data_IF_214087810740
#
_entry.id   IF_214087810740
#
_cell.length_a   1.000
_cell.length_b   1.000
_cell.length_c   1.000
_cell.angle_alpha   90.00
_cell.angle_beta   90.00
_cell.angle_gamma   90.00
#
_symmetry.space_group_name_H-M   'P 1'
#
loop_
_entity.id
_entity.type
_entity.pdbx_description
1 polymer ?
#
# COMPACT_ATOMS: atom_id res chain seq x y z
N UNK A 1 25.66 17.54 32.22
CA UNK A 1 24.98 17.29 31.13
C UNK A 1 25.24 18.57 30.06
N UNK A 2 25.74 18.61 29.13
CA UNK A 2 25.93 19.74 28.15
C UNK A 2 24.93 19.96 27.49
N UNK A 3 25.08 21.33 27.11
CA UNK A 3 23.52 22.14 25.97
C UNK A 3 23.36 21.14 25.14
N UNK A 4 23.70 20.27 24.63
CA UNK A 4 23.52 19.58 23.13
C UNK A 4 22.66 18.03 24.31
N UNK A 5 23.20 17.66 25.22
CA UNK A 5 21.89 16.75 25.45
C UNK A 5 20.85 17.51 26.46
N UNK A 6 20.69 18.26 27.27
CA UNK A 6 19.74 19.15 27.23
C UNK A 6 18.90 19.60 26.61
N UNK A 7 19.03 20.15 24.87
CA UNK A 7 18.46 20.26 24.26
C UNK A 7 18.02 19.26 23.56
N UNK A 8 18.64 17.43 23.57
CA UNK A 8 17.81 16.65 23.10
C UNK A 8 16.55 16.40 24.06
N UNK A 9 17.15 16.01 25.29
CA UNK A 9 15.71 15.94 26.52
C UNK A 9 14.92 17.02 26.46
N UNK A 10 14.71 17.78 26.24
CA UNK A 10 13.90 19.00 25.50
C UNK A 10 13.10 19.04 24.68
N UNK A 11 13.30 18.56 23.74
CA UNK A 11 12.90 18.26 22.39
C UNK A 11 12.27 16.95 22.44
N UNK A 12 12.67 15.71 23.14
CA UNK A 12 11.73 14.37 23.30
C UNK A 12 10.76 14.94 24.52
N UNK A 13 10.88 15.76 25.67
CA UNK A 13 10.13 16.16 26.35
C UNK A 13 8.64 16.70 25.83
N UNK A 14 9.10 18.00 24.82
CA UNK A 14 8.35 18.36 24.23
C UNK A 14 7.60 17.50 23.20
N UNK A 15 8.39 16.74 22.25
CA UNK A 15 7.37 15.54 21.57
C UNK A 15 6.30 14.66 22.64
N UNK A 16 6.68 13.94 23.60
CA UNK A 16 6.30 13.33 24.64
C UNK A 16 4.68 14.15 25.09
N UNK A 17 5.10 15.66 25.48
CA UNK A 17 3.65 16.39 25.47
C UNK A 17 2.45 16.33 24.69
N UNK A 18 3.39 16.78 23.04
CA UNK A 18 2.53 16.72 21.87
C UNK A 18 2.10 15.75 21.49
N UNK A 19 1.91 14.83 21.78
CA UNK A 19 1.74 12.92 22.36
C UNK A 19 0.62 12.71 23.01
N UNK A 20 1.04 13.35 24.56
CA UNK A 20 0.12 13.01 25.03
C UNK A 20 -1.11 13.84 24.95
N UNK A 21 -0.59 15.00 24.50
CA UNK A 21 -2.14 16.12 24.14
C UNK A 21 -2.99 15.68 22.29
N UNK A 22 -2.32 14.76 22.19
CA UNK A 22 -2.93 14.39 21.13
C UNK A 22 -3.83 13.45 21.06
N UNK A 23 -5.23 14.01 21.15
CA UNK A 23 -6.84 13.53 21.65
C UNK A 23 -7.56 13.23 20.05
N UNK A 24 -6.54 12.97 18.99
CA UNK A 24 -6.82 12.20 17.99
C UNK A 24 -7.61 11.53 17.97
N UNK A 25 -8.36 10.46 17.29
CA UNK A 25 -9.24 9.20 18.02
C UNK A 25 -9.16 8.35 16.67
N UNK A 26 -8.34 7.36 16.33
CA UNK A 26 -8.67 6.74 15.18
C UNK A 26 -10.09 6.18 14.87
N UNK A 27 -10.65 6.45 13.40
CA UNK A 27 -11.77 5.44 13.62
C UNK A 27 -11.41 3.98 13.48
N UNK A 28 -12.69 2.93 13.65
CA UNK A 28 -12.84 1.86 14.64
C UNK A 28 -12.73 0.69 13.17
N UNK A 29 -13.19 1.40 11.97
CA UNK A 29 -12.51 0.93 10.60
C UNK A 29 -10.88 0.72 10.11
N UNK A 30 -10.42 2.36 10.18
CA UNK A 30 -9.59 2.45 9.70
C UNK A 30 -8.27 1.49 10.94
N UNK A 31 -8.79 1.83 11.91
CA UNK A 31 -7.67 0.48 12.95
C UNK A 31 -7.74 -0.94 12.97
N UNK A 32 -9.34 -1.64 11.99
CA UNK A 32 -9.58 -3.28 11.66
C UNK A 32 -9.08 -3.69 10.53
N UNK A 33 -8.47 -2.54 9.70
CA UNK A 33 -7.84 -2.61 8.26
C UNK A 33 -6.24 -2.31 9.20
N UNK A 34 -5.61 -1.57 9.45
CA UNK A 34 -4.50 -1.62 9.80
C UNK A 34 -3.98 -2.77 10.55
N UNK A 35 -4.81 -3.46 11.48
CA UNK A 35 -4.54 -4.45 12.15
C UNK A 35 -4.96 -5.62 11.28
N UNK A 36 -5.87 -5.79 10.55
CA UNK A 36 -6.04 -7.01 9.52
C UNK A 36 -4.60 -7.29 8.61
N UNK A 37 -4.53 -6.45 8.21
CA UNK A 37 -2.65 -6.21 7.19
C UNK A 37 -1.61 -6.61 8.39
N UNK A 38 -1.40 -5.79 9.28
CA UNK A 38 -0.61 -6.08 10.27
C UNK A 38 -0.39 -7.85 10.81
N UNK A 39 -1.57 -7.93 11.15
CA UNK A 39 -2.01 -10.05 11.97
C UNK A 39 -1.38 -10.65 10.77
N UNK A 40 -2.17 -10.42 9.41
CA UNK A 40 -1.44 -11.40 8.12
C UNK A 40 -0.22 -10.95 7.82
N UNK A 41 0.59 -10.16 8.30
CA UNK A 41 2.25 -10.18 7.98
C UNK A 41 2.84 -10.52 9.37
N UNK A 42 2.20 -11.01 10.34
CA UNK A 42 2.81 -11.68 11.35
C UNK A 42 2.66 -10.88 12.55
N UNK A 43 2.25 -9.87 12.97
CA UNK A 43 2.30 -8.84 13.43
C UNK A 43 2.07 -9.37 14.85
N UNK A 44 2.69 -9.33 16.14
CA UNK A 44 2.07 -9.99 17.25
C UNK A 44 1.52 -8.69 18.02
N UNK A 45 1.96 -7.45 17.49
CA UNK A 45 0.99 -6.27 18.69
C UNK A 45 -0.49 -6.20 18.01
N UNK A 46 -0.84 -6.94 16.73
CA UNK A 46 -2.26 -6.82 16.50
C UNK A 46 -3.10 -7.72 17.04
N UNK A 47 -1.76 -8.52 16.76
CA UNK A 47 -2.26 -10.73 17.47
C UNK A 47 -2.94 -9.74 19.23
N UNK A 48 -1.99 -9.14 20.02
CA UNK A 48 -2.01 -9.39 20.91
C UNK A 48 -3.30 -8.02 21.17
N UNK A 49 -3.46 -6.91 20.58
CA UNK A 49 -4.40 -5.88 20.60
C UNK A 49 -5.74 -6.79 20.50
N UNK A 50 -5.82 -7.34 19.63
CA UNK A 50 -7.19 -8.56 19.05
C UNK A 50 -7.08 -9.38 20.68
N UNK A 51 -6.39 -9.92 21.40
CA UNK A 51 -6.48 -10.77 22.51
C UNK A 51 -6.96 -10.09 23.65
N UNK A 52 -5.89 -8.66 24.28
CA UNK A 52 -6.08 -8.19 24.97
C UNK A 52 -7.90 -6.99 25.51
N UNK A 53 -8.30 -6.87 24.39
CA UNK A 53 -9.20 -5.95 23.99
C UNK A 53 -10.99 -6.76 25.06
N UNK A 54 -11.37 -6.27 26.02
CA UNK A 54 -12.80 -6.79 26.64
C UNK A 54 -13.79 -6.53 25.78
N UNK A 55 -13.46 -6.17 24.91
CA UNK A 55 -14.70 -5.68 23.07
C UNK A 55 -14.11 -6.66 22.35
N UNK A 56 -13.42 -7.40 22.62
CA UNK A 56 -12.94 -8.87 21.42
C UNK A 56 -14.06 -9.25 21.29
N UNK A 57 -14.99 -9.21 20.60
CA UNK A 57 -15.92 -9.99 19.90
C UNK A 57 -15.05 -10.93 18.33
N UNK A 58 -15.18 -11.95 18.97
CA UNK A 58 -14.38 -12.85 17.47
C UNK A 58 -16.04 -12.13 16.26
N UNK A 59 -16.00 -11.57 15.39
CA UNK A 59 -16.11 -11.75 14.28
C UNK A 59 -16.39 -13.42 13.94
N UNK A 60 -17.90 -13.09 13.49
CA UNK A 60 -18.53 -14.34 12.90
C UNK A 60 -17.67 -15.79 12.11
N UNK A 61 -16.39 -15.02 11.40
CA UNK A 61 -15.80 -15.34 10.59
C UNK A 61 -13.88 -15.46 11.34
N UNK A 62 -14.08 -15.68 12.85
CA UNK A 62 -12.97 -16.33 14.39
C UNK A 62 -11.69 -15.72 13.62
N UNK A 63 -11.32 -14.22 13.32
CA UNK A 63 -10.72 -13.57 13.45
C UNK A 63 -10.78 -12.14 13.39
N UNK A 64 -11.83 -11.51 13.05
CA UNK A 64 -12.19 -10.14 13.21
C UNK A 64 -11.82 -9.56 14.67
N UNK A 65 -10.98 -8.78 14.90
CA UNK A 65 -11.13 -7.78 16.26
C UNK A 65 -12.09 -6.79 15.43
N UNK A 66 -12.74 -6.49 16.50
CA UNK A 66 -13.72 -5.02 15.93
C UNK A 66 -13.36 -4.01 17.09
N UNK A 67 -12.44 -2.97 16.59
CA UNK A 67 -12.32 -1.67 17.33
C UNK A 67 -13.40 -1.17 17.83
N UNK A 68 -13.68 -0.47 18.52
CA UNK A 68 -15.06 0.00 20.00
C UNK A 68 -15.59 1.09 18.48
N UNK A 69 -16.68 1.29 18.37
CA UNK A 69 -17.65 1.95 17.73
C UNK A 69 -17.06 3.47 17.47
N UNK A 70 -16.55 3.61 18.28
CA UNK A 70 -16.18 5.32 18.88
C UNK A 70 -14.57 5.31 18.15
N UNK A 71 -13.77 4.16 17.97
CA UNK A 71 -12.53 4.25 17.53
C UNK A 71 -11.34 4.01 18.89
N UNK A 72 -10.13 4.29 18.83
CA UNK A 72 -9.29 4.44 20.01
C UNK A 72 -8.25 5.41 19.83
N UNK A 73 -8.53 5.98 20.55
CA UNK A 73 -7.22 7.27 21.11
C UNK A 73 -5.65 6.69 20.37
N UNK A 74 -5.00 7.31 19.74
CA UNK A 74 -3.64 7.19 19.47
C UNK A 74 -2.50 7.03 20.30
N UNK A 75 -3.01 7.55 21.37
CA UNK A 75 -2.43 7.30 22.70
C UNK A 75 -2.34 5.89 23.44
N UNK A 76 -3.67 5.50 23.54
CA UNK A 76 -4.01 4.38 24.01
C UNK A 76 -2.75 3.04 22.89
N UNK A 77 -3.27 3.06 21.79
CA UNK A 77 -2.36 2.01 21.11
C UNK A 77 -1.09 2.32 20.60
N UNK A 78 -0.40 3.55 21.02
CA UNK A 78 1.23 3.60 21.51
C UNK A 78 1.79 3.09 22.49
N UNK A 79 0.82 3.12 23.49
CA UNK A 79 0.86 2.89 24.85
C UNK A 79 1.19 1.37 25.01
N UNK A 80 -0.32 1.15 24.26
CA UNK A 80 -0.33 -0.63 24.11
C UNK A 80 0.87 -1.43 23.42
N UNK A 81 1.31 -0.99 21.87
CA UNK A 81 2.49 -0.73 21.11
C UNK A 81 3.66 -1.03 21.87
N UNK A 82 3.93 -0.36 22.41
CA UNK A 82 4.98 -0.62 23.55
C UNK A 82 4.99 -0.99 24.74
N UNK A 83 4.16 -1.24 25.40
CA UNK A 83 3.85 -1.91 26.56
C UNK A 83 3.96 -3.47 26.29
N UNK A 84 3.99 -3.99 25.08
CA UNK A 84 3.94 -5.35 24.07
C UNK A 84 5.10 -5.77 23.54
N UNK A 85 6.01 -4.54 24.15
CA UNK A 85 7.55 -5.19 23.25
C UNK A 85 7.60 -5.28 21.96
N UNK A 86 6.22 -4.23 21.20
CA UNK A 86 6.48 -4.07 19.61
C UNK A 86 7.57 -2.64 19.65
N UNK A 87 8.32 -2.42 20.06
CA UNK A 87 9.52 -2.29 19.74
C UNK A 87 10.24 -2.00 17.94
N UNK A 88 11.16 -1.95 17.49
CA UNK A 88 11.53 -1.74 16.16
C UNK A 88 11.43 -3.49 15.74
N UNK A 89 10.31 -3.32 15.29
CA UNK A 89 10.01 -5.01 14.83
C UNK A 89 11.37 -5.60 14.31
N UNK A 90 11.89 -6.85 15.00
CA UNK A 90 12.80 -7.42 14.49
C UNK A 90 12.16 -8.05 13.00
N UNK A 91 13.17 -7.75 12.01
CA UNK A 91 13.26 -8.56 10.79
C UNK A 91 11.46 -8.92 10.39
N UNK A 92 11.03 -7.48 9.95
CA UNK A 92 9.54 -7.98 9.59
C UNK A 92 9.16 -6.63 9.16
N UNK A 93 8.42 -5.57 9.69
CA UNK A 93 7.59 -4.61 9.76
C UNK A 93 7.79 -3.30 10.40
N UNK A 94 7.58 -2.38 10.03
CA UNK A 94 7.69 -1.10 11.15
C UNK A 94 6.53 -0.81 12.11
N UNK A 95 6.85 -0.41 13.22
CA UNK A 95 5.77 0.45 13.71
C UNK A 95 4.82 1.21 13.44
N UNK A 96 3.65 0.91 12.93
CA UNK A 96 2.37 2.16 12.80
C UNK A 96 3.12 3.31 13.14
N UNK A 97 3.18 4.15 12.30
CA UNK A 97 3.22 5.38 12.31
C UNK A 97 1.99 6.12 11.92
N UNK A 98 1.57 7.04 12.99
CA UNK A 98 0.30 8.27 12.03
C UNK A 98 1.08 9.19 11.96
N UNK A 99 0.42 10.15 10.89
CA UNK A 99 1.36 11.49 10.90
C UNK A 99 0.10 12.41 10.91
N UNK A 100 0.18 14.04 10.38
CA UNK A 100 -0.86 14.79 10.89
C UNK A 100 -2.01 14.35 10.43
N UNK A 101 -2.54 13.61 9.00
CA UNK A 101 -3.50 13.30 8.62
C UNK A 101 -3.83 12.01 8.76
N UNK A 102 -3.98 11.98 10.30
CA UNK A 102 -4.04 10.71 10.78
C UNK A 102 -4.68 9.71 10.19
N UNK A 103 -3.56 9.46 9.08
CA UNK A 103 -3.14 8.12 7.84
C UNK A 103 -2.21 7.21 8.82
N UNK A 104 -2.59 5.80 8.93
CA UNK A 104 -1.66 5.00 9.86
C UNK A 104 -1.10 4.57 8.30
N UNK A 105 0.38 4.33 8.47
CA UNK A 105 1.53 4.12 7.71
C UNK A 105 2.51 3.09 8.19
N UNK A 106 2.41 1.66 7.69
CA UNK A 106 3.70 0.81 7.65
C UNK A 106 4.41 0.78 6.35
N UNK A 107 5.63 0.02 6.95
CA UNK A 107 6.35 -0.22 5.74
C UNK A 107 6.98 -1.53 6.63
N UNK A 108 7.00 -2.56 5.64
CA UNK A 108 8.52 -4.11 5.84
C UNK A 108 9.47 -3.68 5.90
N UNK A 109 10.16 -4.16 7.04
CA UNK A 109 11.47 -3.94 7.45
C UNK A 109 12.40 -4.23 5.80
N UNK A 110 12.05 -5.19 5.23
CA UNK A 110 12.34 -5.11 3.95
C UNK A 110 12.46 -4.33 2.83
N UNK A 111 11.52 -3.03 3.23
CA UNK A 111 11.25 -1.97 2.04
C UNK A 111 10.08 -2.52 1.28
N UNK A 112 9.89 -4.02 1.13
CA UNK A 112 9.27 -4.31 -0.06
C UNK A 112 7.29 -4.34 -0.21
N UNK A 113 7.02 -4.12 1.34
CA UNK A 113 5.39 -4.15 1.42
C UNK A 113 5.47 -2.58 2.23
N UNK A 114 5.13 -1.50 1.68
CA UNK A 114 4.11 -0.63 2.53
C UNK A 114 2.32 -0.37 2.30
N UNK A 115 1.77 0.00 3.32
CA UNK A 115 0.16 0.25 3.06
C UNK A 115 0.03 1.33 4.00
N UNK A 116 -1.15 2.28 3.52
CA UNK A 116 -1.28 3.62 4.14
C UNK A 116 -2.76 2.98 4.44
N UNK A 117 -3.25 3.50 5.82
CA UNK A 117 -4.58 3.13 5.91
C UNK A 117 -4.99 4.74 5.83
N UNK A 118 -6.41 5.18 5.49
CA UNK A 118 -6.36 6.70 5.45
C UNK A 118 -7.82 6.02 6.85
N UNK A 119 -8.50 7.82 7.79
CA UNK A 119 -9.53 7.53 8.39
C UNK A 119 -10.96 7.53 7.93
N UNK A 120 -11.11 7.42 6.75
CA UNK A 120 -12.16 6.66 5.82
C UNK A 120 -12.17 5.43 5.52
N UNK A 121 -10.97 4.83 5.97
CA UNK A 121 -10.62 3.49 6.32
C UNK A 121 -9.99 2.95 4.59
N UNK A 122 -10.10 3.96 3.79
CA UNK A 122 -9.37 3.63 1.90
C UNK A 122 -8.00 3.06 2.54
N UNK A 123 -7.35 1.64 1.69
CA UNK A 123 -6.18 1.00 2.04
C UNK A 123 -5.68 1.65 0.72
N UNK A 124 -4.13 2.00 0.74
CA UNK A 124 -3.41 2.27 -0.38
C UNK A 124 -2.15 1.41 -0.23
N UNK A 125 -2.09 0.40 -0.59
CA UNK A 125 -0.73 -1.32 -0.56
C UNK A 125 0.47 -0.92 -2.16
N UNK A 126 1.16 -0.68 -1.87
CA UNK A 126 2.57 -0.97 -2.39
C UNK A 126 3.21 -2.41 -2.14
N UNK A 127 3.34 -3.01 -2.81
CA UNK A 127 4.11 -4.27 -2.91
C UNK A 127 5.16 -4.44 -4.39
N UNK A 128 6.48 -3.88 -3.50
CA UNK A 128 7.65 -3.96 -4.79
C UNK A 128 8.66 -4.63 -4.46
N UNK A 129 9.00 -5.58 -5.14
CA UNK A 129 10.26 -6.53 -5.08
C UNK A 129 11.48 -7.05 -6.78
N UNK A 130 12.33 -6.89 -6.17
CA UNK A 130 13.27 -6.38 -5.32
C UNK A 130 13.80 -5.24 -6.19
N UNK A 131 13.26 -4.69 -7.35
CA UNK A 131 13.52 -3.49 -8.17
C UNK A 131 12.55 -2.90 -7.91
N UNK A 132 13.05 -0.93 -7.61
CA UNK A 132 11.92 -0.35 -7.03
C UNK A 132 10.80 0.08 -8.99
N UNK A 133 11.24 -0.38 -10.01
CA UNK A 133 10.65 -0.18 -11.02
C UNK A 133 9.45 -1.32 -11.23
N UNK A 134 9.42 -2.56 -10.73
CA UNK A 134 8.65 -3.55 -10.18
C UNK A 134 7.83 -3.68 -9.14
N UNK A 135 6.90 -2.80 -9.30
CA UNK A 135 5.55 -2.98 -8.16
C UNK A 135 4.70 -3.13 -8.52
N UNK A 136 3.66 -3.80 -7.78
CA UNK A 136 2.25 -3.59 -7.89
C UNK A 136 1.84 -2.72 -6.45
N UNK A 137 0.95 -1.64 -7.29
CA UNK A 137 -0.05 -0.26 -6.33
C UNK A 137 -0.77 -0.72 -6.32
N UNK A 138 -2.35 -1.52 -5.17
CA UNK A 138 -3.11 -1.69 -5.01
C UNK A 138 -4.03 -0.33 -4.22
N UNK A 139 -5.10 -0.26 -4.84
CA UNK A 139 -5.70 0.50 -4.06
C UNK A 139 -6.89 0.46 -3.82
N UNK A 140 -7.54 0.08 -2.48
CA UNK A 140 -9.12 -0.29 -1.78
C UNK A 140 -9.64 0.52 -1.23
N UNK A 141 -10.78 0.84 -1.78
CA UNK A 141 -11.83 1.89 -1.62
C UNK A 141 -12.84 1.14 -0.38
N UNK A 142 -12.88 1.80 0.77
CA UNK A 142 -13.71 1.26 1.78
C UNK A 142 -15.58 1.53 1.59
N UNK A 143 -15.59 2.88 1.36
CA UNK A 143 -17.08 3.47 1.44
C UNK A 143 -17.60 2.65 -0.28
N UNK A 144 -18.58 2.05 -0.03
CA UNK A 144 -19.42 0.94 -1.17
C UNK A 144 -19.34 2.04 -2.65
N UNK A 145 -19.33 1.56 -3.48
CA UNK A 145 -19.37 2.30 -4.80
C UNK A 145 -18.02 2.48 -5.71
N UNK A 146 -16.49 2.79 -4.90
CA UNK A 146 -15.20 2.46 -5.20
C UNK A 146 -15.28 0.75 -6.05
N UNK A 147 -14.67 0.82 -6.39
CA UNK A 147 -14.08 -0.69 -7.70
C UNK A 147 -12.61 -0.15 -6.98
N UNK A 148 -12.17 -1.09 -6.52
CA UNK A 148 -10.80 -1.60 -6.01
C UNK A 148 -10.18 -1.75 -7.22
N UNK A 149 -8.73 -0.83 -7.27
CA UNK A 149 -8.41 -0.15 -8.68
C UNK A 149 -6.57 -0.76 -8.18
N UNK A 150 -5.78 -1.94 -8.83
CA UNK A 150 -4.85 -2.68 -8.99
C UNK A 150 -3.82 -1.43 -10.39
N UNK A 151 -2.86 -0.86 -10.33
CA UNK A 151 -1.79 -0.54 -10.80
C UNK A 151 -0.63 -1.70 -10.93
N UNK A 152 -0.13 -1.87 -12.04
CA UNK A 152 1.02 -2.66 -11.72
C UNK A 152 1.67 -2.11 -12.80
N UNK A 153 3.16 -2.26 -12.37
CA UNK A 153 4.91 -1.74 -13.03
C UNK A 153 5.65 -2.58 -13.14
N UNK A 154 6.23 -2.40 -14.14
CA UNK A 154 7.50 -3.31 -14.48
C UNK A 154 6.96 -4.68 -14.35
N UNK A 155 7.99 -5.96 -14.77
CA UNK A 155 8.22 -6.97 -14.39
C UNK A 155 7.44 -8.09 -13.05
N UNK A 156 6.77 -8.66 -13.69
CA UNK A 156 6.02 -9.30 -11.87
C UNK A 156 6.08 -10.84 -12.29
N UNK A 157 6.74 -11.03 -10.86
CA UNK A 157 6.78 -12.15 -10.71
C UNK A 157 5.65 -12.98 -9.70
N UNK A 158 5.73 -14.08 -9.66
CA UNK A 158 4.62 -14.91 -8.69
C UNK A 158 4.49 -14.42 -7.59
N UNK A 159 5.16 -14.26 -6.54
CA UNK A 159 5.49 -14.00 -5.49
C UNK A 159 4.81 -12.60 -5.18
N UNK A 160 4.86 -11.42 -5.99
CA UNK A 160 4.16 -10.46 -6.41
C UNK A 160 2.77 -10.28 -6.25
N UNK A 161 2.02 -11.29 -6.93
CA UNK A 161 0.56 -11.27 -7.11
C UNK A 161 0.15 -12.29 -5.60
N UNK A 162 1.47 -13.16 -4.98
CA UNK A 162 0.94 -14.15 -3.76
C UNK A 162 0.64 -13.06 -2.89
N UNK A 163 1.53 -11.56 -2.85
CA UNK A 163 1.51 -10.87 -1.89
C UNK A 163 0.22 -9.82 -1.82
N UNK A 164 0.14 -9.52 -3.28
CA UNK A 164 -1.23 -8.79 -3.01
C UNK A 164 -2.30 -9.75 -2.95
N UNK A 165 -2.31 -10.77 -3.02
CA UNK A 165 -3.51 -12.06 -2.65
C UNK A 165 -3.81 -11.67 -1.14
N UNK A 166 -2.48 -11.42 -0.79
CA UNK A 166 -2.87 -11.87 1.14
C UNK A 166 -2.95 -10.51 1.90
N UNK A 167 -2.94 -9.66 1.46
CA UNK A 167 -2.84 -8.58 1.87
C UNK A 167 -4.85 -7.89 1.03
N UNK A 168 -5.12 -8.09 -0.21
CA UNK A 168 -6.54 -7.77 -0.36
C UNK A 168 -7.12 -8.95 0.19
N UNK A 169 -6.94 -10.28 1.03
CA UNK A 169 -7.87 -11.08 1.58
C UNK A 169 -7.88 -10.46 2.62
N UNK A 170 -6.44 -10.07 3.29
CA UNK A 170 -6.85 -9.45 4.64
C UNK A 170 -7.79 -8.45 5.20
N UNK A 171 -8.13 -7.77 3.98
CA UNK A 171 -8.79 -6.49 4.13
C UNK A 171 -10.17 -6.78 3.54
N UNK A 172 -10.75 -7.95 2.82
CA UNK A 172 -11.97 -8.15 1.83
C UNK A 172 -12.14 -9.22 1.40
N UNK A 173 -11.31 -10.22 2.34
CA UNK A 173 -11.59 -11.75 2.44
C UNK A 173 -11.21 -12.58 0.81
N UNK A 174 -11.29 -13.75 1.28
CA UNK A 174 -10.36 -14.51 0.13
C UNK A 174 -10.63 -14.49 -1.26
N UNK A 175 -12.04 -14.71 -1.40
CA UNK A 175 -13.36 -14.50 -2.88
C UNK A 175 -13.03 -13.00 -3.34
N UNK A 176 -13.59 -12.22 -2.77
CA UNK A 176 -12.91 -10.92 -3.26
C UNK A 176 -11.63 -10.56 -3.63
N UNK A 177 -10.53 -10.96 -3.34
CA UNK A 177 -9.20 -10.64 -3.35
C UNK A 177 -8.83 -11.59 -4.70
N UNK A 178 -9.73 -12.89 -4.85
CA UNK A 178 -9.11 -13.95 -5.95
C UNK A 178 -10.16 -13.15 -7.43
N UNK A 179 -10.93 -12.01 -7.03
CA UNK A 179 -11.79 -11.57 -8.11
C UNK A 179 -10.73 -10.33 -8.77
N UNK A 180 -10.24 -9.39 -7.56
CA UNK A 180 -10.10 -7.72 -7.72
C UNK A 180 -8.50 -8.53 -9.06
N UNK A 181 -7.95 -9.46 -8.05
CA UNK A 181 -6.04 -9.48 -9.16
C UNK A 181 -6.54 -10.56 -10.55
N UNK A 182 -7.47 -11.10 -10.73
CA UNK A 182 -8.26 -11.87 -11.77
C UNK A 182 -8.44 -10.84 -12.69
N UNK A 183 -9.16 -9.42 -12.48
CA UNK A 183 -9.17 -8.54 -13.33
C UNK A 183 -8.00 -7.42 -13.37
N UNK A 184 -7.15 -7.57 -12.62
CA UNK A 184 -6.02 -6.88 -12.70
C UNK A 184 -4.76 -7.58 -13.46
N UNK A 185 -4.83 -8.78 -13.24
CA UNK A 185 -3.83 -9.91 -14.03
C UNK A 185 -4.29 -9.72 -15.62
N UNK A 186 -5.67 -9.80 -16.08
CA UNK A 186 -6.00 -9.70 -17.24
C UNK A 186 -6.27 -8.38 -18.13
N UNK A 187 -6.00 -6.88 -17.17
CA UNK A 187 -5.78 -5.92 -17.63
C UNK A 187 -4.26 -5.39 -18.17
N UNK A 188 -2.96 -6.39 -16.99
CA UNK A 188 -1.68 -6.37 -16.92
C UNK A 188 -1.09 -6.81 -18.36
N UNK A 189 -1.84 -8.44 -18.22
CA UNK A 189 -1.58 -8.62 -20.01
C UNK A 189 -2.14 -8.24 -21.23
N UNK A 190 -3.20 -7.82 -21.09
CA UNK A 190 -3.86 -6.86 -22.06
C UNK A 190 -2.48 -5.72 -22.36
N UNK A 191 -2.14 -5.04 -21.56
CA UNK A 191 -1.03 -3.87 -21.88
C UNK A 191 0.21 -4.58 -22.20
N UNK A 192 0.72 -5.64 -21.84
CA UNK A 192 1.65 -6.07 -22.37
C UNK A 192 1.98 -6.69 -23.71
N UNK A 193 0.75 -7.47 -24.20
CA UNK A 193 0.48 -7.60 -25.24
C UNK A 193 0.26 -6.14 -26.36
N UNK A 194 -0.01 -4.83 -26.16
CA UNK A 194 -0.42 -4.06 -26.81
C UNK A 194 0.63 -3.29 -26.77
N UNK A 195 2.00 -3.36 -26.25
CA UNK A 195 3.21 -3.10 -25.95
C UNK A 195 3.87 -3.93 -26.95
N UNK A 196 3.93 -5.22 -27.09
CA UNK A 196 4.61 -5.86 -27.87
C UNK A 196 4.42 -6.42 -29.17
N UNK A 197 3.48 -5.76 -29.50
CA UNK A 197 2.44 -5.50 -30.80
C UNK A 197 2.97 -3.97 -31.60
N UNK A 198 3.46 -3.05 -30.33
CA UNK A 198 3.73 -1.79 -30.87
C UNK A 198 5.31 -1.98 -30.97
N UNK A 199 5.86 -2.44 -30.67
CA UNK A 199 7.35 -2.79 -30.46
C UNK A 199 8.00 -4.34 -32.14
N UNK A 200 7.01 -4.70 -32.54
CA UNK A 200 6.57 -5.49 -33.67
C UNK A 200 6.35 -4.65 -34.89
N UNK A 201 5.50 -3.74 -34.48
CA UNK A 201 5.19 -2.68 -35.57
C UNK A 201 6.42 -2.08 -36.03
N UNK A 202 6.84 -1.33 -35.18
CA UNK A 202 8.22 -0.43 -35.44
C UNK A 202 9.49 -1.40 -36.50
N UNK A 203 9.63 -2.28 -35.35
CA UNK A 203 10.76 -3.62 -36.05
C UNK A 203 10.71 -3.51 -37.54
N UNK A 204 9.25 -4.00 -37.58
CA UNK A 204 8.69 -4.49 -39.11
C UNK A 204 8.27 -3.42 -40.29
N UNK A 205 7.62 -2.28 -39.48
CA UNK A 205 7.25 -1.51 -40.43
C UNK A 205 8.23 0.32 -40.27
N UNK A 206 9.37 0.03 -40.28
CA UNK A 206 9.89 1.62 -39.87
C UNK A 206 9.16 2.72 -40.39
N UNK A 207 9.11 3.60 -39.55
CA UNK A 207 8.32 5.01 -39.95
C UNK A 207 9.43 5.10 -41.19
N UNK A 208 8.73 5.48 -42.42
CA UNK A 208 9.18 5.92 -43.88
C UNK A 208 9.89 7.00 -43.51
N UNK A 209 11.17 6.65 -44.00
CA UNK A 209 12.68 7.93 -43.83
C UNK A 209 12.20 9.22 -43.89
N UNK A 210 12.31 9.93 -43.60
CA UNK A 210 12.26 11.59 -44.27
C UNK A 210 12.57 11.60 -45.34
N UNK A 211 13.71 10.92 -45.86
CA UNK A 211 14.12 10.52 -46.91
C UNK A 211 13.31 9.92 -48.28
N UNK A 212 12.50 9.07 -47.86
CA UNK A 212 11.69 8.73 -48.63
C UNK A 212 9.94 10.03 -49.47
N UNK A 213 10.16 10.93 -48.66
CA UNK A 213 9.17 11.54 -48.90
C UNK A 213 10.05 12.93 -49.64
N UNK A 214 11.25 12.76 -49.60
CA UNK A 214 12.02 13.99 -50.68
C UNK A 214 11.92 13.67 -52.42
N UNK A 215 11.74 11.96 -52.46
CA UNK A 215 11.87 11.23 -53.64
C UNK A 215 10.70 11.62 -54.11
N UNK A 216 9.50 11.30 -53.48
CA UNK A 216 8.21 11.51 -54.42
C UNK A 216 7.95 13.09 -54.93
N UNK A 217 8.52 14.41 -53.80
CA UNK A 217 8.07 16.14 -53.68
C UNK A 217 9.48 16.27 -54.93
N UNK A 218 10.42 15.38 -55.54
CA UNK A 218 10.79 15.63 -56.80
C UNK A 218 10.39 15.34 -57.94
N UNK A 219 9.21 14.05 -58.04
CA UNK A 219 8.41 13.39 -59.21
C UNK A 219 7.48 14.52 -58.78
N UNK A 220 6.85 15.10 -58.07
CA UNK A 220 5.65 15.87 -58.98
C UNK A 220 6.11 17.53 -59.62
N UNK A 221 7.38 17.57 -58.84
CA UNK A 221 8.13 19.02 -59.76
C UNK A 221 8.44 18.98 -61.54
N UNK A 222 8.77 18.12 -62.22
CA UNK A 222 9.18 17.14 -63.25
C UNK A 222 7.83 17.09 -64.07
N UNK A 223 6.55 17.10 -63.34
CA UNK A 223 5.34 17.11 -64.01
C UNK A 223 5.05 18.16 -65.11
N UNK A 224 5.42 18.86 -64.19
CA UNK A 224 4.56 20.78 -64.53
C UNK A 224 5.66 21.73 -65.28
N UNK A 225 7.03 21.01 -65.93
CA UNK A 225 7.58 21.69 -66.97
C UNK A 225 7.05 21.29 -67.84
#
# INVERSE_FOLDING_TARGET
MDSEELKKEIGEARQRLADLLDQRVIPAVQLNHAQALAAAYGHTWAVALAMSSPHGVQGEDGWGFMAPAGGIAVTDIREFSEAHGAGPCGLGIDVPTLDADCVIRHTSATGRTSWEVFPDGEVALVIGRPNPADRIEIRIPLTGDGEPSVAVTGELESRHWAAAREAIAAIRGAEEAEDILRAAVADYIARLVRQAEAEIRERVMPAPSPADGVLDSMAELDSTI
#
